data_IF_869883528572
#
_entry.id   IF_869883528572
#
_cell.length_a   1.000
_cell.length_b   1.000
_cell.length_c   1.000
_cell.angle_alpha   90.00
_cell.angle_beta   90.00
_cell.angle_gamma   90.00
#
_symmetry.space_group_name_H-M   'P 1'
#
loop_
_entity.id
_entity.type
_entity.pdbx_description
1 polymer ?
#
# COMPACT_ATOMS: atom_id res chain seq x y z
N UNK A 1 -3.69 -5.51 9.19
CA UNK A 1 -4.01 -5.22 7.76
C UNK A 1 -5.01 -4.55 7.39
N UNK A 2 -6.37 -5.25 7.83
CA UNK A 2 -7.67 -3.87 7.38
C UNK A 2 -7.59 -2.73 7.82
N UNK A 3 -7.08 -2.29 9.15
CA UNK A 3 -6.64 -0.56 9.78
C UNK A 3 -5.43 -0.46 8.66
N UNK A 4 -4.51 -0.93 8.15
CA UNK A 4 -3.71 -0.61 6.81
C UNK A 4 -4.00 -0.39 6.13
N UNK A 5 -5.21 -1.15 5.22
CA UNK A 5 -5.64 0.08 4.56
C UNK A 5 -6.68 0.77 4.33
N UNK A 6 -7.02 1.15 5.35
CA UNK A 6 -7.97 2.45 5.86
C UNK A 6 -6.83 3.37 6.33
N UNK A 7 -5.70 3.35 6.92
CA UNK A 7 -5.17 4.73 7.17
C UNK A 7 -4.14 5.03 5.37
N UNK A 8 -4.38 3.68 4.64
CA UNK A 8 -3.33 4.05 3.37
C UNK A 8 -4.53 4.75 2.64
N UNK A 9 -5.66 4.67 2.47
CA UNK A 9 -7.04 5.39 2.13
C UNK A 9 -6.75 6.38 1.98
N UNK A 10 -6.95 7.03 3.23
CA UNK A 10 -7.35 8.18 4.08
C UNK A 10 -5.79 9.20 4.05
N UNK A 11 -4.42 8.32 4.05
CA UNK A 11 -3.34 9.13 4.28
C UNK A 11 -3.00 9.59 2.06
N UNK A 12 -3.93 9.03 1.29
CA UNK A 12 -3.90 9.43 0.01
C UNK A 12 -4.95 9.97 -0.39
N UNK A 13 -6.62 9.93 0.28
CA UNK A 13 -7.25 11.04 -0.06
C UNK A 13 -7.60 12.41 0.68
N UNK A 14 -6.83 12.26 1.71
CA UNK A 14 -7.88 12.89 3.29
C UNK A 14 -8.74 12.75 3.49
N UNK A 15 -9.84 11.61 3.43
CA UNK A 15 -11.03 11.05 3.43
C UNK A 15 -11.27 9.69 3.83
N UNK A 16 -12.41 9.78 4.86
CA UNK A 16 -12.41 7.59 5.01
C UNK A 16 -13.24 7.56 4.15
N UNK A 17 -12.81 5.89 4.03
CA UNK A 17 -13.29 5.13 2.72
C UNK A 17 -15.12 4.87 3.01
N UNK A 18 -16.17 5.51 3.72
CA UNK A 18 -17.30 5.11 4.73
C UNK A 18 -18.16 6.82 3.78
N UNK A 19 -18.98 6.46 3.46
CA UNK A 19 -20.10 6.90 3.81
C UNK A 19 -21.02 7.69 4.84
N UNK A 20 -20.55 8.67 5.07
CA UNK A 20 -21.23 8.87 6.63
C UNK A 20 -22.74 8.74 6.76
N UNK A 21 -23.21 9.07 5.42
CA UNK A 21 -25.12 8.94 5.49
C UNK A 21 -25.44 7.28 5.25
N UNK A 22 -24.59 6.41 5.62
CA UNK A 22 -25.06 5.22 5.69
C UNK A 22 -24.58 4.08 6.97
N UNK A 23 -24.89 3.20 6.78
CA UNK A 23 -24.56 2.36 8.07
C UNK A 23 -23.39 1.67 7.61
N UNK A 24 -22.11 1.84 8.59
CA UNK A 24 -20.41 1.30 8.59
C UNK A 24 -20.68 0.21 8.04
N UNK A 25 -20.97 -0.34 9.00
CA UNK A 25 -21.50 -2.37 8.99
C UNK A 25 -21.77 -2.99 8.01
N UNK A 26 -22.64 -2.74 7.24
CA UNK A 26 -23.01 -2.60 5.84
C UNK A 26 -22.21 -2.14 4.82
N UNK A 27 -21.38 -1.11 4.87
CA UNK A 27 -20.89 -1.12 3.53
C UNK A 27 -19.36 -1.68 3.93
N UNK A 28 -18.78 -2.21 5.40
CA UNK A 28 -17.78 -2.85 5.60
C UNK A 28 -18.12 -4.44 4.59
N UNK A 29 -19.24 -4.93 5.31
CA UNK A 29 -19.90 -6.22 4.62
C UNK A 29 -20.12 -6.43 3.15
N UNK A 30 -20.30 -5.29 2.66
CA UNK A 30 -20.55 -5.19 0.91
C UNK A 30 -19.00 -5.03 0.45
N UNK A 31 -17.87 -4.54 0.98
CA UNK A 31 -16.77 -3.92 0.50
C UNK A 31 -16.86 -2.67 -0.16
N UNK A 32 -18.46 -1.49 -0.17
CA UNK A 32 -18.92 -0.98 -0.88
C UNK A 32 -17.76 0.06 -1.00
N UNK A 33 -16.69 0.35 -1.06
CA UNK A 33 -15.57 1.76 -0.77
C UNK A 33 -15.79 2.29 -2.05
N UNK A 34 -15.71 3.45 -1.96
CA UNK A 34 -15.45 4.90 -3.29
C UNK A 34 -14.70 5.29 -3.20
N UNK A 35 -14.28 5.83 -4.41
CA UNK A 35 -12.82 6.10 -5.01
C UNK A 35 -13.58 7.26 -5.73
N UNK A 36 -13.99 8.28 -5.17
CA UNK A 36 -14.11 9.89 -6.18
C UNK A 36 -13.32 10.32 -7.13
N UNK A 37 -13.70 10.75 -8.28
CA UNK A 37 -12.63 10.71 -9.06
C UNK A 37 -11.69 12.19 -8.77
N UNK A 38 -12.02 13.29 -7.82
CA UNK A 38 -11.01 13.77 -7.45
C UNK A 38 -10.82 13.19 -5.54
N UNK A 39 -9.45 13.03 -5.17
CA UNK A 39 -8.29 12.98 -5.90
C UNK A 39 -7.98 11.63 -6.20
N UNK A 40 -8.86 11.06 -6.64
CA UNK A 40 -8.17 9.48 -6.86
C UNK A 40 -8.13 9.52 -8.78
N UNK A 41 -8.13 10.25 -9.45
CA UNK A 41 -8.01 10.26 -11.04
C UNK A 41 -6.34 10.35 -10.81
N UNK A 42 -5.78 11.01 -10.01
CA UNK A 42 -4.17 11.63 -9.89
C UNK A 42 -3.66 10.05 -9.48
N UNK A 43 -4.40 9.29 -8.33
CA UNK A 43 -3.77 8.45 -7.44
C UNK A 43 -3.39 7.18 -8.30
N UNK A 44 -2.56 6.29 -8.09
CA UNK A 44 -2.06 5.48 -8.81
C UNK A 44 -3.02 3.86 -9.03
N UNK A 45 -3.08 3.31 -9.82
CA UNK A 45 -4.21 2.06 -10.01
C UNK A 45 -3.23 0.85 -8.91
N UNK A 46 -1.98 1.07 -8.91
CA UNK A 46 -1.41 0.09 -8.28
C UNK A 46 -1.93 0.30 -6.55
N UNK A 47 -1.95 1.37 -5.96
CA UNK A 47 -2.69 2.07 -4.76
C UNK A 47 -3.61 1.58 -4.43
N UNK A 48 -4.70 1.86 -5.31
CA UNK A 48 -6.28 1.19 -5.25
C UNK A 48 -6.58 0.41 -4.96
N UNK A 49 -5.10 -0.85 -6.27
CA UNK A 49 -5.28 -2.22 -6.35
C UNK A 49 -4.99 -2.92 -4.93
N UNK A 50 -3.97 -2.16 -4.38
CA UNK A 50 -3.51 -2.63 -2.74
C UNK A 50 -4.26 -2.26 -1.90
N UNK A 51 -5.47 -1.19 -1.76
CA UNK A 51 -6.35 -0.93 -0.93
C UNK A 51 -7.68 -2.21 -0.92
N UNK A 52 -7.75 -2.23 -2.03
CA UNK A 52 -8.91 -3.41 -2.64
C UNK A 52 -8.42 -4.88 -1.92
N UNK A 53 -7.22 -4.87 -1.87
CA UNK A 53 -6.58 -6.27 -1.56
C UNK A 53 -6.60 -6.20 0.41
N UNK A 54 -6.70 -5.46 0.53
CA UNK A 54 -6.01 -4.94 2.27
C UNK A 54 -7.43 -4.94 2.87
N UNK A 55 -8.81 -4.01 2.15
CA UNK A 55 -10.29 -4.08 2.65
C UNK A 55 -11.06 -5.21 2.64
N UNK A 56 -10.58 -6.53 2.31
CA UNK A 56 -11.69 -7.75 1.83
C UNK A 56 -12.25 -8.30 3.27
N UNK A 57 -13.52 -8.45 3.34
CA UNK A 57 -14.39 -8.60 4.16
C UNK A 57 -14.19 -10.24 4.56
N UNK A 58 -13.36 -10.83 3.54
CA UNK A 58 -13.29 -12.59 4.06
C UNK A 58 -11.45 -12.57 4.26
N UNK A 59 -11.54 -12.77 5.33
CA UNK A 59 -10.03 -12.36 6.00
C UNK A 59 -9.15 -13.38 5.30
N UNK A 60 -9.43 -14.45 4.69
CA UNK A 60 -8.57 -15.22 3.74
C UNK A 60 -7.96 -14.97 2.23
N UNK A 61 -9.03 -14.13 1.86
CA UNK A 61 -8.87 -13.16 1.11
C UNK A 61 -7.83 -11.81 1.13
N UNK A 62 -7.41 -11.34 2.13
CA UNK A 62 -6.71 -10.19 2.27
C UNK A 62 -5.55 -10.46 2.37
N UNK A 63 -4.62 -9.66 2.36
CA UNK A 63 -3.30 -9.57 2.04
C UNK A 63 -2.73 -9.61 3.30
N UNK A 64 -1.86 -10.78 3.76
CA UNK A 64 -1.39 -10.30 4.91
C UNK A 64 0.09 -9.66 4.48
N UNK A 65 0.46 -9.46 5.76
CA UNK A 65 1.68 -8.18 5.68
C UNK A 65 2.94 -8.76 5.06
N UNK A 66 3.25 -9.95 4.74
CA UNK A 66 4.34 -10.37 3.50
C UNK A 66 3.76 -10.33 2.43
N UNK A 67 2.95 -10.39 2.06
CA UNK A 67 1.74 -10.14 0.82
C UNK A 67 1.87 -8.90 -0.20
N UNK A 68 1.24 -8.20 1.48
CA UNK A 68 1.53 -6.37 1.13
C UNK A 68 2.53 -6.02 0.90
N UNK A 69 3.73 -6.04 1.31
CA UNK A 69 5.38 -5.95 1.24
C UNK A 69 5.48 -6.11 -0.10
N UNK A 70 5.17 -7.65 -0.35
CA UNK A 70 5.65 -7.67 -2.11
C UNK A 70 4.72 -6.98 -2.75
N UNK A 71 3.87 -6.01 -2.59
CA UNK A 71 3.07 -5.54 -4.07
C UNK A 71 3.44 -4.54 -4.28
N UNK A 72 3.16 -4.53 -5.71
CA UNK A 72 3.97 -3.79 -6.53
C UNK A 72 3.85 -2.35 -6.51
N UNK A 73 3.02 -1.91 -5.64
CA UNK A 73 2.94 -0.28 -4.81
C UNK A 73 3.74 -0.02 -3.84
N UNK A 74 4.53 -1.17 -3.20
CA UNK A 74 5.27 -0.90 -2.44
C UNK A 74 6.80 -1.52 -3.28
N UNK A 75 7.40 -1.96 -4.31
CA UNK A 75 8.08 -2.32 -4.48
C UNK A 75 8.73 -1.31 -5.34
N UNK A 76 9.07 -0.10 -5.01
CA UNK A 76 9.29 0.81 -5.97
C UNK A 76 10.97 1.66 -5.92
N UNK A 77 11.93 1.66 -6.32
CA UNK A 77 12.80 2.05 -6.47
C UNK A 77 12.80 3.36 -5.18
N UNK A 78 12.25 4.14 -5.07
CA UNK A 78 12.28 5.07 -4.04
C UNK A 78 12.15 4.94 -2.91
N UNK A 79 10.61 3.56 -2.77
CA UNK A 79 10.58 2.90 -1.23
C UNK A 79 12.07 2.11 -1.10
N UNK A 80 12.72 1.68 -1.76
CA UNK A 80 13.82 0.85 -1.35
C UNK A 80 14.18 1.90 -0.86
N UNK A 81 14.93 2.63 -1.72
CA UNK A 81 16.29 4.37 -0.94
C UNK A 81 15.88 4.28 0.07
N UNK A 82 14.50 4.67 0.42
CA UNK A 82 13.81 5.11 2.11
C UNK A 82 14.08 4.24 2.70
N UNK A 83 13.72 3.06 2.66
CA UNK A 83 13.97 1.81 3.55
C UNK A 83 16.10 1.47 4.23
N UNK A 84 16.15 1.55 2.73
CA UNK A 84 18.06 1.60 2.97
C UNK A 84 18.23 3.01 3.61
N UNK A 85 17.80 3.42 3.42
CA UNK A 85 18.15 4.83 4.30
C UNK A 85 17.84 5.04 5.94
N UNK A 86 16.51 4.06 6.34
CA UNK A 86 16.15 4.20 7.38
C UNK A 86 17.02 3.14 8.27
N UNK A 87 17.31 1.85 7.26
CA UNK A 87 18.07 0.86 8.10
C UNK A 87 19.43 1.16 8.16
N UNK A 88 20.29 2.32 7.38
CA UNK A 88 21.66 2.84 7.81
C UNK A 88 21.38 3.83 9.02
N UNK A 89 20.64 4.67 8.86
CA UNK A 89 20.29 5.10 10.54
C UNK A 89 20.10 4.20 11.31
N UNK A 90 19.55 3.13 11.74
CA UNK A 90 18.81 2.36 12.39
C UNK A 90 20.57 1.19 12.89
N UNK A 91 20.91 1.27 11.85
CA UNK A 91 22.53 0.43 12.22
C UNK A 91 22.26 -1.14 11.77
N UNK A 92 20.62 -1.67 11.14
CA UNK A 92 20.40 -2.41 11.24
C UNK A 92 19.41 -2.80 10.22
N UNK A 93 19.81 -3.58 8.98
CA UNK A 93 18.77 -4.37 8.24
C UNK A 93 17.72 -5.36 8.77
N UNK A 94 15.76 -4.68 8.00
CA UNK A 94 15.50 -5.36 8.58
C UNK A 94 14.13 -5.73 7.48
N UNK A 95 13.64 -4.68 6.14
CA UNK A 95 12.95 -5.23 5.43
C UNK A 95 13.39 -5.59 3.96
N UNK A 96 14.77 -5.01 3.92
CA UNK A 96 15.10 -5.10 2.12
C UNK A 96 16.32 -6.39 2.79
N UNK A 97 16.78 -6.87 1.39
CA UNK A 97 17.80 -8.39 1.59
C UNK A 97 18.87 -7.93 0.12
N UNK A 98 19.41 -8.62 0.56
CA UNK A 98 20.52 -8.17 -0.88
C UNK A 98 20.68 -8.59 -1.96
N UNK A 99 19.21 -9.15 -2.24
CA UNK A 99 18.74 -9.20 -4.38
C UNK A 99 18.21 -8.23 -4.37
N UNK A 100 17.74 -7.34 -3.33
CA UNK A 100 16.93 -6.29 -3.78
C UNK A 100 18.47 -5.39 -4.50
N UNK A 101 19.48 -5.16 -3.49
CA UNK A 101 20.58 -4.58 -3.89
C UNK A 101 20.80 -5.10 -5.13
N UNK A 102 21.13 -5.78 -6.14
CA UNK A 102 21.05 -6.64 -7.28
C UNK A 102 20.09 -5.68 -7.85
N UNK A 103 18.55 -6.12 -7.82
CA UNK A 103 17.45 -5.97 -8.55
C UNK A 103 17.77 -4.20 -8.92
N UNK A 104 18.30 -3.46 -7.87
CA UNK A 104 17.95 -1.84 -8.13
C UNK A 104 19.36 -1.01 -8.15
N UNK A 105 20.72 -2.08 -8.38
CA UNK A 105 21.88 -1.41 -8.58
C UNK A 105 21.68 -1.27 -10.41
N UNK A 106 21.42 -2.01 -10.68
CA UNK A 106 21.11 -2.34 -12.31
C UNK A 106 20.44 -1.31 -12.76
N UNK A 107 19.78 -0.65 -11.85
CA UNK A 107 18.06 0.60 -12.67
C UNK A 107 19.73 1.84 -12.52
N UNK A 108 20.29 2.01 -12.25
CA UNK A 108 21.48 3.22 -12.05
C UNK A 108 22.25 3.36 -13.08
N UNK A 109 22.68 2.34 -14.10
CA UNK A 109 23.79 2.24 -15.05
C UNK A 109 22.97 2.76 -16.32
N UNK A 110 22.74 3.98 -16.92
CA UNK A 110 22.62 4.72 -18.17
C UNK A 110 23.09 3.28 -19.01
N UNK A 111 22.19 3.13 -19.89
CA UNK A 111 22.21 2.34 -21.52
C UNK A 111 23.04 3.46 -22.25
#
# INVERSE_FOLDING_TARGET
MWSVGVIVYVSLSGTFPFNEDEDINEQIQNAAFMYPPAPWREISPEAIDLINNLLQVKQRKRLSVDKSQAHAWLQTHEAWLDLRALECRVGHRYLTHASDDARWRDAIEPR
#
